data_IF_884019957755
#
_entry.id   IF_884019957755
#
_cell.length_a   1.000
_cell.length_b   1.000
_cell.length_c   1.000
_cell.angle_alpha   90.00
_cell.angle_beta   90.00
_cell.angle_gamma   90.00
#
_symmetry.space_group_name_H-M   'P 1'
#
loop_
_entity.id
_entity.type
_entity.pdbx_description
1 polymer ?
#
# COMPACT_ATOMS: atom_id res chain seq x y z
N UNK A 1 -8.09 81.72 -8.22
CA UNK A 1 -8.80 81.36 -9.51
C UNK A 1 -8.38 80.13 -10.13
N UNK A 2 -9.90 79.17 -10.05
CA UNK A 2 -9.09 77.59 -10.44
C UNK A 2 -8.80 77.52 -11.81
N UNK A 3 -8.27 76.26 -12.07
CA UNK A 3 -7.68 75.33 -12.94
C UNK A 3 -6.86 74.08 -12.08
N UNK A 4 -7.56 72.82 -12.09
CA UNK A 4 -8.32 71.77 -12.56
C UNK A 4 -7.41 71.58 -14.40
N UNK A 5 -6.33 70.74 -14.20
CA UNK A 5 -6.56 69.73 -15.17
C UNK A 5 -5.42 68.25 -14.71
N UNK A 6 -5.73 66.99 -14.56
CA UNK A 6 -6.40 65.79 -15.91
C UNK A 6 -5.15 65.12 -15.33
N UNK A 7 -5.10 63.93 -14.88
CA UNK A 7 -4.17 63.05 -14.84
C UNK A 7 -4.45 61.89 -16.53
N UNK A 8 -2.99 61.77 -17.10
CA UNK A 8 -3.29 60.71 -18.23
C UNK A 8 -2.50 59.04 -17.27
N UNK A 9 -3.71 58.21 -17.22
CA UNK A 9 -2.76 56.94 -16.83
C UNK A 9 -2.46 56.04 -17.76
N UNK A 10 -1.03 55.80 -17.61
CA UNK A 10 -0.66 55.05 -18.15
C UNK A 10 -0.58 53.62 -18.75
N UNK A 11 -1.17 53.06 -19.69
CA UNK A 11 -1.35 51.79 -19.77
C UNK A 11 -0.55 50.93 -20.23
N UNK A 12 0.49 50.30 -19.34
CA UNK A 12 1.33 49.38 -20.46
C UNK A 12 0.79 48.20 -20.23
N UNK A 13 0.69 48.21 -21.81
CA UNK A 13 0.61 46.65 -22.52
C UNK A 13 1.35 45.62 -22.39
N UNK A 14 1.59 44.87 -21.21
CA UNK A 14 3.03 44.23 -21.53
C UNK A 14 2.61 42.96 -22.37
N UNK A 15 2.64 42.50 -23.95
CA UNK A 15 2.86 41.97 -24.33
C UNK A 15 3.95 40.81 -24.10
N UNK A 16 3.11 39.80 -23.07
CA UNK A 16 3.85 38.36 -22.57
C UNK A 16 3.66 37.53 -24.19
N UNK A 17 4.47 38.02 -25.12
CA UNK A 17 4.91 36.64 -26.28
C UNK A 17 5.11 35.04 -25.17
N UNK A 18 4.53 34.76 -24.52
CA UNK A 18 4.60 33.48 -24.18
C UNK A 18 4.96 32.37 -25.73
N UNK A 19 5.94 32.12 -26.12
CA UNK A 19 6.13 30.85 -26.77
C UNK A 19 5.60 29.52 -25.62
N UNK A 20 4.10 29.09 -26.63
CA UNK A 20 3.73 28.02 -26.15
C UNK A 20 4.20 27.11 -26.49
N UNK A 21 5.40 26.69 -26.03
CA UNK A 21 6.44 25.59 -26.58
C UNK A 21 5.00 24.54 -26.27
N UNK A 22 4.92 23.67 -27.55
CA UNK A 22 4.35 22.64 -28.11
C UNK A 22 5.00 21.43 -26.64
N UNK A 23 4.38 21.04 -26.15
CA UNK A 23 4.80 20.09 -25.43
C UNK A 23 4.98 18.81 -25.73
N UNK A 24 6.08 18.62 -26.07
CA UNK A 24 6.78 17.55 -26.82
C UNK A 24 5.89 15.59 -26.51
N UNK A 25 5.00 15.31 -27.48
CA UNK A 25 4.30 14.06 -27.08
C UNK A 25 5.61 13.53 -25.74
N UNK A 26 4.63 13.16 -25.08
CA UNK A 26 5.95 12.00 -24.36
C UNK A 26 6.28 10.81 -25.14
N UNK A 27 7.08 10.48 -25.23
CA UNK A 27 8.19 9.72 -26.61
C UNK A 27 8.09 8.55 -25.59
N UNK A 28 6.94 7.84 -25.82
CA UNK A 28 6.56 6.47 -25.08
C UNK A 28 6.96 5.08 -25.61
N UNK A 29 8.16 5.27 -26.94
CA UNK A 29 8.91 3.98 -27.05
C UNK A 29 10.12 4.32 -27.42
N UNK A 30 10.58 3.33 -26.62
CA UNK A 30 12.31 3.49 -27.34
C UNK A 30 13.26 3.82 -26.30
N UNK A 31 15.28 4.11 -26.18
CA UNK A 31 15.37 3.45 -25.15
C UNK A 31 15.18 4.61 -23.97
N UNK A 32 14.41 5.88 -23.38
CA UNK A 32 13.80 6.30 -22.53
C UNK A 32 12.95 5.73 -22.06
N UNK A 33 11.72 5.08 -22.09
CA UNK A 33 11.30 4.05 -22.16
C UNK A 33 11.84 3.14 -21.18
N UNK A 34 12.47 2.26 -22.11
CA UNK A 34 13.26 1.04 -21.80
C UNK A 34 13.92 1.29 -20.58
N UNK A 35 14.61 2.37 -20.28
CA UNK A 35 15.82 3.00 -19.36
C UNK A 35 14.83 3.10 -17.90
N UNK A 36 13.55 3.72 -17.48
CA UNK A 36 12.52 3.38 -16.17
C UNK A 36 12.42 2.45 -16.10
N UNK A 37 11.64 1.45 -17.13
CA UNK A 37 11.25 -0.19 -16.63
C UNK A 37 12.64 -0.50 -15.82
N UNK A 38 13.46 -0.81 -16.57
CA UNK A 38 14.36 -1.19 -16.28
C UNK A 38 15.06 -1.10 -14.99
N UNK A 39 14.91 0.42 -14.44
CA UNK A 39 15.40 1.01 -13.48
C UNK A 39 14.13 0.48 -12.31
N UNK A 40 12.88 0.64 -12.66
CA UNK A 40 12.19 0.08 -11.74
C UNK A 40 12.30 -1.24 -11.37
N UNK A 41 12.65 -2.18 -12.58
CA UNK A 41 12.46 -3.70 -12.27
C UNK A 41 14.07 -4.21 -11.43
N UNK A 42 15.38 -3.50 -11.62
CA UNK A 42 16.50 -3.91 -10.98
C UNK A 42 15.87 -2.98 -9.44
N UNK A 43 15.12 -1.85 -9.14
CA UNK A 43 14.97 -1.65 -7.83
C UNK A 43 14.05 -2.63 -6.99
N UNK A 44 13.12 -3.24 -7.62
CA UNK A 44 12.36 -4.02 -7.14
C UNK A 44 13.02 -5.33 -6.85
N UNK A 45 13.98 -5.71 -7.78
CA UNK A 45 14.86 -6.68 -7.28
C UNK A 45 15.88 -6.65 -5.93
N UNK A 46 16.40 -5.78 -6.00
CA UNK A 46 17.05 -5.04 -5.07
C UNK A 46 16.34 -5.15 -3.56
N UNK A 47 14.96 -4.78 -3.74
CA UNK A 47 14.23 -4.70 -2.75
C UNK A 47 13.34 -5.68 -1.86
N UNK A 48 13.66 -7.04 -3.06
CA UNK A 48 12.61 -8.12 -2.74
C UNK A 48 13.91 -9.57 -2.52
N UNK A 49 15.21 -9.16 -2.97
CA UNK A 49 16.31 -9.84 -2.19
C UNK A 49 17.00 -9.36 -0.99
N UNK A 50 16.40 -8.42 -0.44
CA UNK A 50 16.81 -8.60 0.93
C UNK A 50 17.08 -8.87 1.99
N UNK A 51 17.79 -9.61 3.41
CA UNK A 51 17.67 -10.57 4.20
C UNK A 51 16.28 -10.33 4.86
N UNK A 52 15.92 -11.70 4.76
CA UNK A 52 14.63 -12.18 5.75
C UNK A 52 13.34 -12.14 4.25
N UNK A 53 13.57 -11.65 3.15
CA UNK A 53 12.38 -12.25 1.63
C UNK A 53 13.07 -12.39 0.68
N UNK A 54 12.11 -13.26 0.28
CA UNK A 54 12.13 -14.41 -0.85
C UNK A 54 11.87 -13.97 -2.03
N UNK A 55 11.78 -13.43 -2.73
CA UNK A 55 11.25 -13.35 -4.25
C UNK A 55 11.26 -14.45 -4.72
N UNK A 56 10.09 -14.82 -5.64
CA UNK A 56 8.79 -15.89 -5.95
C UNK A 56 9.52 -15.24 -7.35
N UNK A 57 8.25 -14.85 -7.79
CA UNK A 57 8.37 -14.37 -9.10
C UNK A 57 7.71 -12.80 -9.48
N UNK A 58 7.61 -12.35 -10.44
CA UNK A 58 7.22 -10.88 -10.88
C UNK A 58 6.66 -10.95 -12.56
N UNK A 59 5.69 -10.02 -12.72
CA UNK A 59 4.72 -10.30 -13.61
C UNK A 59 4.63 -8.97 -14.02
N UNK A 60 4.88 -8.76 -15.04
CA UNK A 60 4.47 -7.37 -16.17
C UNK A 60 3.49 -7.36 -16.86
N UNK A 61 2.08 -6.37 -16.57
CA UNK A 61 1.20 -6.60 -17.76
C UNK A 61 1.20 -5.90 -19.04
N UNK A 62 0.97 -5.79 -19.68
CA UNK A 62 0.34 -4.39 -20.84
C UNK A 62 0.23 -3.22 -20.58
N UNK A 63 1.14 -2.29 -20.93
CA UNK A 63 1.13 -0.50 -20.90
C UNK A 63 -0.28 0.22 -21.01
N UNK A 64 -0.50 1.02 -19.85
CA UNK A 64 -1.94 1.46 -19.66
C UNK A 64 -1.71 2.98 -20.22
N UNK A 65 -2.00 4.13 -20.97
CA UNK A 65 -1.55 5.01 -21.65
C UNK A 65 -2.75 6.20 -21.15
N UNK A 66 -2.21 7.30 -21.01
CA UNK A 66 -3.13 8.49 -20.89
C UNK A 66 -2.44 9.73 -21.95
N UNK A 67 -3.26 10.52 -21.96
CA UNK A 67 -2.74 12.00 -22.98
C UNK A 67 -1.23 12.09 -22.28
N UNK A 68 -1.04 12.56 -20.82
CA UNK A 68 0.09 12.82 -20.33
C UNK A 68 1.14 12.03 -19.46
N UNK A 69 0.76 10.44 -20.16
CA UNK A 69 1.85 9.17 -19.93
C UNK A 69 1.01 8.31 -19.99
N UNK A 70 1.90 6.61 -18.97
CA UNK A 70 1.17 5.63 -18.97
C UNK A 70 1.51 5.27 -17.30
N UNK A 71 1.16 3.89 -17.52
CA UNK A 71 1.28 3.25 -16.50
C UNK A 71 1.70 1.76 -16.69
N UNK A 72 2.48 1.00 -15.78
CA UNK A 72 2.89 -0.42 -16.45
C UNK A 72 2.27 -1.27 -15.45
N UNK A 73 1.33 -1.61 -15.19
CA UNK A 73 0.82 -2.64 -14.12
C UNK A 73 2.41 -3.89 -13.63
N UNK A 74 2.33 -4.29 -12.29
CA UNK A 74 3.81 -5.44 -12.01
C UNK A 74 2.70 -5.78 -10.96
N UNK A 75 2.74 -7.16 -11.07
CA UNK A 75 2.92 -7.80 -9.80
C UNK A 75 4.23 -8.80 -9.06
N UNK A 76 4.26 -8.27 -7.71
CA UNK A 76 5.67 -8.92 -7.48
C UNK A 76 4.97 -10.16 -6.19
N UNK A 77 5.55 -11.18 -6.25
CA UNK A 77 5.35 -12.22 -5.33
C UNK A 77 6.88 -12.46 -4.50
N UNK A 78 6.47 -12.56 -3.41
CA UNK A 78 7.81 -13.06 -2.20
C UNK A 78 7.04 -13.82 -1.17
N UNK A 79 8.14 -14.05 -0.58
CA UNK A 79 8.16 -14.81 0.91
C UNK A 79 8.76 -14.09 2.16
N UNK A 80 8.05 -13.74 3.11
CA UNK A 80 8.83 -12.96 4.03
C UNK A 80 8.43 -13.35 5.55
N UNK A 81 9.39 -13.35 6.44
CA UNK A 81 8.34 -12.71 8.08
C UNK A 81 7.47 -11.56 8.34
N UNK A 82 6.77 -12.09 8.98
CA UNK A 82 5.58 -10.57 9.54
C UNK A 82 6.72 -9.50 9.23
N UNK A 83 7.91 -9.01 10.18
CA UNK A 83 8.91 -8.20 10.07
C UNK A 83 9.42 -7.67 8.89
N UNK A 84 9.26 -8.39 8.03
CA UNK A 84 9.89 -8.12 6.41
C UNK A 84 8.99 -7.64 5.70
N UNK A 85 8.07 -7.18 6.13
CA UNK A 85 6.67 -7.12 5.27
C UNK A 85 6.67 -5.11 5.17
N UNK A 86 7.04 -4.58 6.50
CA UNK A 86 6.55 -3.60 6.09
C UNK A 86 8.14 -2.55 5.40
N UNK A 87 9.06 -3.06 6.23
CA UNK A 87 10.20 -2.84 5.71
C UNK A 87 10.07 -2.60 4.19
N UNK A 88 9.32 -3.82 3.41
CA UNK A 88 9.67 -3.88 1.96
C UNK A 88 8.81 -2.97 1.40
N UNK A 89 7.25 -2.90 1.88
CA UNK A 89 6.39 -1.44 2.11
C UNK A 89 6.88 -0.21 1.51
N UNK A 90 7.86 0.02 2.71
CA UNK A 90 8.77 1.43 2.34
C UNK A 90 9.26 1.91 2.03
N UNK A 91 10.16 0.24 1.45
CA UNK A 91 11.13 0.72 0.33
C UNK A 91 10.66 0.85 -1.11
N UNK A 92 9.81 0.31 -1.35
CA UNK A 92 9.10 0.48 -2.55
C UNK A 92 8.23 1.97 -2.34
N UNK A 93 7.64 2.44 -1.66
CA UNK A 93 7.29 3.88 -1.42
C UNK A 93 8.38 4.76 -1.81
N UNK A 94 10.05 4.47 -1.62
CA UNK A 94 10.79 5.35 -1.60
C UNK A 94 11.38 5.66 -3.22
N UNK A 95 10.40 4.71 -4.08
CA UNK A 95 11.17 4.43 -5.39
C UNK A 95 10.71 5.65 -6.24
N UNK A 96 11.89 6.53 -6.88
CA UNK A 96 11.76 7.94 -8.21
C UNK A 96 13.05 7.86 -8.41
N UNK A 97 12.83 7.26 -10.10
CA UNK A 97 13.47 7.77 -10.96
C UNK A 97 13.03 8.50 -11.88
N UNK A 98 14.08 9.67 -12.30
CA UNK A 98 13.15 10.66 -13.43
C UNK A 98 11.80 11.05 -13.06
N UNK A 99 10.77 10.89 -13.94
CA UNK A 99 9.19 11.27 -14.11
C UNK A 99 8.62 10.18 -13.68
N UNK A 100 9.18 9.30 -12.82
CA UNK A 100 8.24 7.79 -12.41
C UNK A 100 8.57 7.35 -10.92
N UNK A 101 7.10 6.73 -10.98
CA UNK A 101 6.95 6.48 -9.14
C UNK A 101 6.54 4.92 -9.15
N UNK A 102 6.35 4.09 -8.33
CA UNK A 102 6.08 2.86 -7.89
C UNK A 102 5.14 3.20 -7.16
N UNK A 103 3.55 2.45 -6.91
CA UNK A 103 2.77 3.10 -6.19
C UNK A 103 2.14 1.66 -6.02
N UNK A 104 2.21 0.97 -4.67
CA UNK A 104 1.47 -0.13 -3.89
C UNK A 104 -0.18 -0.05 -4.30
N UNK A 105 -0.65 -0.55 -5.48
CA UNK A 105 -2.76 -1.08 -5.87
C UNK A 105 -3.08 -2.12 -4.58
N UNK A 106 -2.55 -2.77 -4.34
CA UNK A 106 -2.86 -3.48 -3.53
C UNK A 106 -1.63 -4.85 -3.00
N UNK A 107 -2.55 -5.48 -2.09
CA UNK A 107 -1.68 -6.61 -1.59
C UNK A 107 -2.53 -7.77 -0.83
N UNK A 108 -1.87 -9.03 -1.22
CA UNK A 108 -2.45 -9.99 -0.31
C UNK A 108 -1.62 -10.81 0.49
N UNK A 109 -1.52 -11.25 1.44
CA UNK A 109 -1.01 -11.61 2.13
C UNK A 109 -1.72 -13.06 2.78
N UNK A 110 -1.00 -14.11 2.72
CA UNK A 110 -1.35 -15.17 3.14
C UNK A 110 -0.04 -15.90 4.15
N UNK A 111 -0.50 -17.03 4.87
CA UNK A 111 -0.13 -17.95 5.77
C UNK A 111 0.75 -19.27 4.93
N UNK A 112 1.72 -19.27 4.99
CA UNK A 112 2.10 -20.68 3.74
C UNK A 112 2.52 -21.71 4.24
N UNK A 113 3.29 -21.60 5.06
CA UNK A 113 4.00 -22.68 6.28
C UNK A 113 4.39 -22.15 7.41
N UNK A 114 4.35 -22.96 8.53
CA UNK A 114 5.10 -22.91 9.45
C UNK A 114 6.80 -23.18 9.30
N UNK A 115 7.43 -22.54 10.02
CA UNK A 115 8.87 -22.95 10.13
C UNK A 115 9.36 -24.45 11.14
N UNK A 116 10.30 -24.90 10.80
CA UNK A 116 10.64 -26.02 11.77
C UNK A 116 10.54 -25.79 13.61
N UNK A 117 11.10 -24.10 13.69
CA UNK A 117 10.88 -23.20 14.43
C UNK A 117 9.70 -23.10 14.97
N UNK A 118 8.79 -23.21 14.68
CA UNK A 118 7.27 -22.99 14.94
C UNK A 118 7.07 -21.44 14.34
N UNK A 119 8.15 -20.86 13.75
CA UNK A 119 7.61 -19.31 13.27
C UNK A 119 6.95 -19.14 11.80
N UNK A 120 6.11 -18.10 11.30
CA UNK A 120 5.97 -18.43 10.01
C UNK A 120 6.15 -17.44 8.92
N UNK A 121 6.39 -18.52 7.47
CA UNK A 121 6.31 -17.88 6.32
C UNK A 121 5.11 -17.50 5.96
N UNK A 122 5.40 -15.92 5.71
CA UNK A 122 4.40 -15.46 4.76
C UNK A 122 4.38 -15.73 2.96
N UNK A 123 3.66 -15.67 2.32
CA UNK A 123 3.36 -15.52 0.48
C UNK A 123 2.37 -14.14 0.53
N UNK A 124 3.31 -13.34 0.22
CA UNK A 124 2.64 -11.94 -0.16
C UNK A 124 2.84 -11.54 -1.78
N UNK A 125 1.84 -11.34 -2.13
CA UNK A 125 1.54 -11.14 -3.50
C UNK A 125 1.40 -9.14 -3.21
N UNK A 126 1.83 -8.27 -4.00
CA UNK A 126 1.58 -6.81 -4.45
C UNK A 126 1.73 -6.51 -5.41
N UNK A 127 0.40 -5.95 -5.80
CA UNK A 127 0.39 -5.45 -6.88
C UNK A 127 0.58 -4.24 -6.86
N UNK A 128 1.21 -3.32 -7.87
CA UNK A 128 1.75 -2.14 -7.94
C UNK A 128 1.54 -1.82 -9.42
N UNK A 129 1.62 -0.51 -9.69
CA UNK A 129 1.86 0.08 -11.19
C UNK A 129 3.27 1.16 -10.73
N UNK A 130 3.78 0.57 -11.76
CA UNK A 130 5.18 1.96 -12.09
C UNK A 130 4.53 3.04 -13.64
N UNK A 131 4.03 4.54 -12.95
CA UNK A 131 3.47 5.47 -13.52
C UNK A 131 4.78 6.51 -13.76
N UNK A 132 4.47 6.74 -15.03
CA UNK A 132 5.30 7.94 -15.91
C UNK A 132 4.56 9.05 -16.41
N UNK A 133 5.84 10.06 -16.21
CA UNK A 133 5.09 11.12 -16.97
C UNK A 133 4.34 12.48 -15.81
N UNK A 134 2.89 12.70 -16.24
CA UNK A 134 2.83 13.63 -15.10
C UNK A 134 1.73 13.27 -13.69
N UNK A 135 1.61 12.20 -13.99
CA UNK A 135 0.76 11.55 -13.07
C UNK A 135 1.38 10.78 -12.01
N UNK A 136 2.74 10.89 -11.99
CA UNK A 136 3.73 10.62 -10.77
C UNK A 136 4.10 11.55 -10.38
N UNK A 137 4.01 13.01 -10.65
CA UNK A 137 4.13 13.98 -9.81
C UNK A 137 2.72 14.29 -8.79
N UNK A 138 1.83 13.53 -9.08
CA UNK A 138 0.75 13.65 -8.04
C UNK A 138 0.62 13.43 -6.72
N UNK A 139 0.40 14.45 -6.02
CA UNK A 139 0.27 13.95 -4.36
C UNK A 139 -0.47 12.59 -3.98
N UNK A 140 -1.09 12.22 -4.68
CA UNK A 140 -2.21 11.02 -4.49
C UNK A 140 -1.52 9.45 -4.10
N UNK A 141 -0.61 9.58 -5.35
CA UNK A 141 0.54 8.54 -5.38
C UNK A 141 0.85 8.45 -4.17
N UNK A 142 1.79 9.41 -3.37
CA UNK A 142 2.15 9.30 -2.21
C UNK A 142 2.13 8.93 -1.25
N UNK A 143 0.66 9.99 -0.93
CA UNK A 143 -0.84 9.39 -0.20
C UNK A 143 -1.10 8.13 -0.04
N UNK A 144 -1.17 7.40 -0.87
CA UNK A 144 -1.37 5.97 -0.92
C UNK A 144 -0.81 4.95 -0.79
N UNK A 145 1.07 5.25 -0.96
CA UNK A 145 2.02 4.31 -0.53
C UNK A 145 1.87 4.48 1.01
N UNK A 146 2.20 5.70 1.42
CA UNK A 146 2.08 5.94 2.89
C UNK A 146 0.91 5.03 3.79
N UNK A 147 -0.20 4.95 2.85
CA UNK A 147 -1.14 5.00 3.84
C UNK A 147 -0.93 2.94 3.98
N UNK A 148 -0.55 2.38 2.82
CA UNK A 148 -0.59 0.93 2.74
C UNK A 148 0.37 0.73 4.07
N UNK A 149 1.62 1.11 4.07
CA UNK A 149 2.44 1.27 5.14
C UNK A 149 1.67 1.43 6.88
N UNK A 150 1.12 2.57 6.40
CA UNK A 150 0.33 2.64 7.89
C UNK A 150 -0.66 1.95 8.35
N UNK A 151 -1.15 1.24 7.44
CA UNK A 151 -1.88 0.08 7.90
C UNK A 151 -1.62 -1.23 8.15
N UNK A 152 -0.53 -1.87 7.55
CA UNK A 152 0.05 -2.71 7.81
C UNK A 152 0.97 -2.28 9.32
N UNK A 153 1.38 -1.29 9.40
CA UNK A 153 1.97 -1.19 10.94
C UNK A 153 0.84 -1.45 11.80
N UNK A 154 -0.11 -0.89 11.83
CA UNK A 154 -1.49 -0.60 13.14
C UNK A 154 -1.85 -2.17 12.42
N UNK A 155 -1.93 -2.94 11.48
CA UNK A 155 -2.51 -4.38 11.96
C UNK A 155 -1.86 -5.30 12.56
N UNK A 156 0.08 -4.84 12.03
CA UNK A 156 0.87 -6.21 12.76
C UNK A 156 1.21 -4.64 14.51
N UNK A 157 0.48 -3.99 14.62
CA UNK A 157 0.95 -3.73 16.17
C UNK A 157 -0.44 -3.78 16.91
N UNK A 158 -1.67 -4.56 16.33
CA UNK A 158 -2.75 -4.50 17.08
C UNK A 158 -2.89 -6.60 17.08
N UNK A 159 -2.10 -7.04 15.81
CA UNK A 159 -2.25 -8.71 15.75
C UNK A 159 -0.61 -8.69 15.42
N UNK A 160 -0.76 -10.36 15.24
CA UNK A 160 0.73 -11.51 14.46
C UNK A 160 0.15 -11.98 13.33
N UNK A 161 0.84 -12.56 12.71
CA UNK A 161 0.61 -13.62 11.79
C UNK A 161 1.15 -15.09 12.75
N UNK A 162 1.92 -14.76 13.62
CA UNK A 162 2.50 -15.98 14.67
C UNK A 162 1.37 -17.06 15.12
N UNK A 163 1.20 -17.98 15.23
CA UNK A 163 0.20 -18.59 16.21
C UNK A 163 0.01 -18.36 17.29
N UNK A 164 -1.08 -18.27 18.20
CA UNK A 164 -1.11 -17.69 19.42
C UNK A 164 -0.97 -19.25 20.38
N UNK A 165 -0.66 -20.42 19.68
CA UNK A 165 -1.21 -21.45 20.30
C UNK A 165 0.43 -22.45 20.01
N UNK A 166 1.03 -22.86 20.75
CA UNK A 166 1.89 -23.82 20.59
C UNK A 166 2.26 -25.20 21.82
N UNK A 167 2.04 -26.26 20.83
CA UNK A 167 2.19 -27.39 21.60
C UNK A 167 0.72 -27.84 22.50
N UNK A 168 -0.40 -27.60 21.57
CA UNK A 168 -1.51 -27.53 22.30
C UNK A 168 -1.62 -26.97 23.64
N UNK A 169 -1.21 -25.54 23.77
CA UNK A 169 -1.31 -24.99 24.69
C UNK A 169 -1.26 -23.64 24.31
N UNK A 170 -2.05 -22.54 25.01
CA UNK A 170 -2.15 -20.71 24.94
C UNK A 170 -0.85 -20.01 25.22
N UNK A 171 0.06 -19.86 24.08
CA UNK A 171 1.53 -19.18 24.72
C UNK A 171 1.06 -17.91 25.46
N UNK A 172 1.98 -18.36 26.67
CA UNK A 172 2.09 -17.55 28.20
C UNK A 172 2.50 -16.04 28.14
N UNK A 173 3.07 -15.53 27.23
CA UNK A 173 3.83 -14.21 27.16
C UNK A 173 3.17 -13.33 26.42
N UNK A 174 3.19 -11.63 26.81
CA UNK A 174 2.76 -11.02 26.51
C UNK A 174 2.83 -10.65 24.87
N UNK A 175 1.69 -10.29 24.22
CA UNK A 175 1.27 -10.01 22.96
C UNK A 175 -0.22 -9.77 22.89
N UNK A 176 -0.35 -9.79 21.41
CA UNK A 176 -1.79 -9.83 20.75
C UNK A 176 -2.78 -11.16 21.05
N UNK A 177 -3.52 -11.16 21.37
CA UNK A 177 -4.41 -12.52 21.76
C UNK A 177 -5.30 -13.05 20.12
N UNK A 178 -4.79 -12.61 19.11
CA UNK A 178 -5.38 -12.65 17.78
C UNK A 178 -4.14 -13.18 17.19
N UNK A 179 -4.24 -13.88 16.26
CA UNK A 179 -3.28 -14.05 14.84
C UNK A 179 -3.82 -14.11 13.29
N UNK A 180 -3.58 -14.28 12.62
CA UNK A 180 -3.82 -13.50 11.20
C UNK A 180 -3.36 -14.76 10.39
N UNK A 181 -4.26 -15.31 9.62
CA UNK A 181 -3.88 -16.15 8.41
C UNK A 181 -3.72 -15.59 6.73
N UNK A 182 -4.96 -15.01 6.51
CA UNK A 182 -5.05 -14.12 5.25
C UNK A 182 -5.36 -12.77 5.74
N UNK A 183 -4.74 -12.24 4.89
CA UNK A 183 -4.72 -10.19 5.07
C UNK A 183 -5.14 -9.68 3.49
N UNK A 184 -5.75 -9.35 2.57
CA UNK A 184 -6.16 -8.44 1.54
C UNK A 184 -6.14 -7.07 1.90
N UNK A 185 -5.88 -6.07 1.16
CA UNK A 185 -6.03 -4.66 0.87
C UNK A 185 -5.70 -4.53 -0.65
N UNK A 186 -7.49 -4.12 -0.92
CA UNK A 186 -7.66 -3.74 -2.44
C UNK A 186 -7.20 -2.00 -3.06
N UNK A 187 -7.63 -1.93 -4.17
CA UNK A 187 -6.90 -0.54 -4.27
C UNK A 187 -7.98 0.20 -4.04
N UNK A 188 -8.99 -0.08 -3.76
CA UNK A 188 -10.08 0.93 -3.09
C UNK A 188 -9.94 0.95 -1.58
N UNK A 189 -9.28 0.32 -0.89
CA UNK A 189 -8.90 0.52 0.21
C UNK A 189 -9.42 -0.48 1.27
N UNK A 190 -10.42 -1.15 0.91
CA UNK A 190 -10.95 -2.60 1.57
C UNK A 190 -10.19 -3.56 2.05
N UNK A 191 -9.81 -3.41 3.79
CA UNK A 191 -9.47 -4.78 4.10
C UNK A 191 -10.22 -5.92 4.48
N UNK A 192 -9.76 -7.25 4.22
CA UNK A 192 -10.19 -8.04 4.38
C UNK A 192 -9.12 -8.91 5.37
N UNK A 193 -10.15 -9.44 6.15
CA UNK A 193 -8.56 -10.26 7.39
C UNK A 193 -9.36 -11.41 7.60
N UNK A 194 -8.37 -12.44 8.01
CA UNK A 194 -9.38 -14.31 8.01
C UNK A 194 -8.01 -14.40 9.54
N UNK A 195 -8.18 -14.63 10.83
CA UNK A 195 -7.57 -14.78 11.25
C UNK A 195 -8.68 -16.11 12.84
N UNK A 196 -7.29 -16.25 13.82
CA UNK A 196 -7.77 -16.88 15.03
C UNK A 196 -7.62 -16.03 16.09
N UNK A 197 -8.65 -15.83 17.43
CA UNK A 197 -8.19 -15.27 18.35
C UNK A 197 -8.28 -16.47 19.66
N UNK A 198 -8.14 -16.50 20.65
CA UNK A 198 -8.06 -17.25 22.05
C UNK A 198 -9.15 -17.08 22.61
N UNK A 199 -10.25 -16.14 22.38
CA UNK A 199 -11.63 -15.91 23.00
C UNK A 199 -11.86 -14.79 22.00
N UNK A 200 -13.72 -14.70 22.12
CA UNK A 200 -14.32 -14.23 21.79
C UNK A 200 -14.15 -12.57 22.04
N UNK A 201 -13.89 -12.42 22.65
CA UNK A 201 -13.77 -10.99 23.53
C UNK A 201 -11.94 -10.57 22.89
N UNK A 202 -11.38 -11.43 22.65
CA UNK A 202 -9.64 -11.04 22.18
C UNK A 202 -9.93 -10.52 20.28
N UNK A 203 -10.92 -11.33 19.62
CA UNK A 203 -11.74 -11.06 18.45
C UNK A 203 -12.43 -9.65 18.66
N UNK A 204 -13.39 -9.44 19.53
CA UNK A 204 -14.12 -7.97 19.39
C UNK A 204 -12.74 -6.91 19.58
N UNK A 205 -11.75 -7.08 20.64
CA UNK A 205 -10.90 -6.08 21.23
C UNK A 205 -10.11 -5.97 20.05
N UNK A 206 -9.88 -6.62 19.32
CA UNK A 206 -8.78 -6.16 17.95
C UNK A 206 -9.27 -5.38 17.17
N UNK A 207 -11.11 -5.42 17.07
CA UNK A 207 -11.75 -4.05 15.87
C UNK A 207 -11.72 -3.00 16.74
N UNK A 208 -11.42 -2.76 18.41
CA UNK A 208 -11.54 -1.56 18.91
C UNK A 208 -9.66 -1.31 18.46
N UNK A 209 -8.93 -2.08 18.44
CA UNK A 209 -7.90 -2.02 18.64
C UNK A 209 -7.11 -0.74 17.29
N UNK A 210 -8.16 -1.61 16.45
CA UNK A 210 -7.67 -0.85 15.38
C UNK A 210 -8.48 0.20 14.43
N UNK A 211 -9.35 0.48 15.41
CA UNK A 211 -9.91 1.89 15.38
C UNK A 211 -9.32 2.87 16.35
N UNK A 212 -8.90 2.23 17.44
CA UNK A 212 -7.50 3.48 18.27
C UNK A 212 -6.99 3.86 17.77
N UNK A 213 -6.23 2.98 16.21
CA UNK A 213 -4.86 3.76 15.68
C UNK A 213 -5.72 4.87 14.62
N UNK A 214 -6.72 4.92 14.78
CA UNK A 214 -7.58 6.08 13.33
C UNK A 214 -6.83 6.20 12.28
N UNK A 215 -6.17 4.53 12.07
CA UNK A 215 -6.15 4.54 10.09
C UNK A 215 -7.43 3.17 9.63
N UNK A 216 -8.18 3.21 10.44
CA UNK A 216 -9.50 2.44 10.08
C UNK A 216 -11.03 3.01 10.95
N UNK A 217 -11.64 3.77 9.62
CA UNK A 217 -12.74 4.92 9.82
C UNK A 217 -13.81 3.63 10.08
N UNK A 218 -13.79 2.77 9.62
CA UNK A 218 -14.94 1.55 9.60
C UNK A 218 -14.19 0.15 10.00
N UNK A 219 -14.34 -0.71 10.45
CA UNK A 219 -14.26 -2.08 10.98
C UNK A 219 -14.93 -2.98 11.92
N UNK A 220 -15.44 -4.20 11.17
CA UNK A 220 -16.10 -4.91 11.28
C UNK A 220 -16.20 -6.11 11.57
N UNK A 221 -16.31 -7.09 12.42
CA UNK A 221 -16.17 -8.65 11.78
C UNK A 221 -17.46 -9.17 11.77
N UNK A 222 -17.33 -9.62 10.66
CA UNK A 222 -18.61 -9.99 9.94
C UNK A 222 -18.95 -11.85 10.07
N UNK A 223 -17.80 -12.43 10.42
CA UNK A 223 -17.81 -14.12 10.63
C UNK A 223 -16.98 -14.31 11.97
N UNK A 224 -17.76 -14.94 12.65
CA UNK A 224 -16.79 -15.90 14.11
C UNK A 224 -17.51 -16.91 15.03
N UNK A 225 -16.82 -17.69 14.48
CA UNK A 225 -16.85 -19.62 14.34
C UNK A 225 -15.87 -20.20 15.51
N UNK A 226 -16.10 -21.11 16.28
CA UNK A 226 -15.53 -21.91 17.25
C UNK A 226 -14.96 -22.70 16.46
N UNK A 227 -13.43 -23.31 16.32
CA UNK A 227 -12.54 -23.83 15.54
C UNK A 227 -11.95 -24.55 16.81
N UNK A 228 -11.14 -25.50 16.43
CA UNK A 228 -9.48 -26.40 16.98
C UNK A 228 -8.48 -25.90 16.27
N UNK A 229 -7.69 -25.31 17.38
CA UNK A 229 -6.08 -25.51 16.42
C UNK A 229 -5.58 -26.07 17.10
N UNK A 230 -4.83 -27.08 16.88
CA UNK A 230 -3.53 -28.03 18.00
C UNK A 230 -4.28 -28.41 18.71
N UNK A 231 -6.04 -29.11 19.15
CA UNK A 231 -6.45 -29.65 19.53
C UNK A 231 -7.00 -28.51 21.09
N UNK A 232 -6.84 -27.28 20.67
CA UNK A 232 -7.24 -26.03 21.65
C UNK A 232 -8.44 -25.52 21.21
N UNK A 233 -9.38 -25.21 22.09
CA UNK A 233 -10.41 -24.35 21.19
C UNK A 233 -9.92 -23.20 20.68
N UNK A 234 -10.36 -22.39 19.91
CA UNK A 234 -10.26 -21.14 19.44
C UNK A 234 -11.24 -20.50 18.64
N UNK A 235 -11.49 -19.24 18.36
CA UNK A 235 -12.21 -18.80 18.04
C UNK A 235 -11.51 -18.40 16.26
N UNK A 236 -12.42 -18.71 15.17
CA UNK A 236 -11.86 -18.42 13.86
C UNK A 236 -12.61 -17.18 13.61
N UNK A 237 -12.12 -15.94 12.83
CA UNK A 237 -12.88 -14.58 13.02
C UNK A 237 -12.95 -14.50 11.43
N UNK A 238 -13.68 -13.68 10.68
CA UNK A 238 -13.14 -13.05 9.30
C UNK A 238 -13.83 -11.22 9.82
N UNK A 239 -12.64 -10.15 9.49
CA UNK A 239 -12.82 -8.86 9.63
C UNK A 239 -12.59 -8.01 8.70
N UNK A 240 -13.30 -7.06 8.16
CA UNK A 240 -13.70 -6.25 7.01
C UNK A 240 -13.27 -5.05 7.77
N UNK A 241 -12.63 -3.89 7.08
CA UNK A 241 -12.01 -2.83 7.34
C UNK A 241 -11.99 -1.98 6.16
N UNK A 242 -12.29 -0.73 6.51
CA UNK A 242 -12.52 0.51 5.51
C UNK A 242 -10.66 1.27 5.82
N UNK A 243 -10.11 1.92 5.30
CA UNK A 243 -8.99 1.81 5.25
C UNK A 243 -9.16 3.93 5.23
N UNK A 244 -8.72 4.51 5.61
CA UNK A 244 -8.69 6.39 5.90
C UNK A 244 -8.45 6.34 4.32
N UNK A 245 -9.29 7.32 3.90
CA UNK A 245 -9.08 7.84 2.16
C UNK A 245 -7.75 8.76 2.33
N UNK A 246 -7.01 8.48 1.51
CA UNK A 246 -5.75 9.52 1.67
C UNK A 246 -6.00 10.57 1.00
N UNK A 247 -7.13 11.37 0.80
CA UNK A 247 -7.02 12.56 0.37
C UNK A 247 -9.19 12.83 0.26
N UNK A 248 -9.29 12.68 1.23
CA UNK A 248 -11.38 13.03 1.48
C UNK A 248 -10.57 14.75 1.00
N UNK A 249 -10.20 15.27 0.44
CA UNK A 249 -10.22 16.87 0.17
C UNK A 249 -10.17 17.18 -1.56
N UNK A 250 -11.52 16.72 -1.57
CA UNK A 250 -12.04 17.23 -3.23
C UNK A 250 -11.47 16.66 -4.34
N UNK A 251 -12.39 16.39 -5.22
CA UNK A 251 -12.70 16.14 -6.43
C UNK A 251 -11.38 15.84 -7.37
N UNK A 252 -11.37 14.91 -8.03
CA UNK A 252 -11.41 14.25 -9.43
C UNK A 252 -12.11 13.33 -10.19
N UNK A 253 -12.80 13.88 -11.35
CA UNK A 253 -13.52 12.97 -12.03
C UNK A 253 -12.59 11.39 -12.60
N UNK A 254 -12.67 10.34 -12.59
CA UNK A 254 -12.73 9.16 -13.09
C UNK A 254 -12.20 9.38 -15.26
#
# INVERSE_FOLDING_TARGET
MRKLMLGIALVVLFACSGVVRAEEPVNDSGPAAFKKVKAALDFLDDTLTVPGVKFQDLRISPTVRWEKGFEIPVESGFMALQEGVVPVLKKIQDYAFADTRLVNRAITMSVSAERTDGGVLLTVTLNHALVCGEPAGRPHVDLWNQRMVKVFSSLFQASTCEPRIKGGQPVAEGGPATWLTNVRLDSDGRLQVTGYALSFKAATALVESLYKTGNFPEASLCNLNRNTYEKVPVWRFDLVATTGNAGSGSDEPR
#
